data_IF_997926903838
#
_entry.id   IF_997926903838
#
_cell.length_a   1.000
_cell.length_b   1.000
_cell.length_c   1.000
_cell.angle_alpha   90.00
_cell.angle_beta   90.00
_cell.angle_gamma   90.00
#
_symmetry.space_group_name_H-M   'P 1'
#
loop_
_entity.id
_entity.type
_entity.pdbx_description
1 polymer ?
#
# COMPACT_ATOMS: atom_id res chain seq x y z
N UNK A 1 8.30 -45.28 10.55
CA UNK A 1 9.41 -45.45 12.18
C UNK A 1 10.19 -45.59 11.84
N UNK A 2 10.99 -44.98 10.96
CA UNK A 2 12.80 -45.59 10.86
C UNK A 2 13.49 -44.67 11.41
N UNK A 3 14.60 -44.84 12.52
CA UNK A 3 15.22 -44.19 13.19
C UNK A 3 16.44 -44.61 12.51
N UNK A 4 17.06 -43.90 11.64
CA UNK A 4 18.31 -44.38 10.66
C UNK A 4 19.10 -43.97 11.79
N UNK A 5 20.02 -45.21 12.49
CA UNK A 5 20.81 -45.15 13.29
C UNK A 5 22.29 -44.76 12.63
N UNK A 6 22.07 -42.87 12.61
CA UNK A 6 23.03 -41.92 12.55
C UNK A 6 24.12 -42.75 13.54
N UNK A 7 25.17 -43.22 13.28
CA UNK A 7 26.71 -44.08 13.77
C UNK A 7 26.74 -43.24 15.45
N UNK A 8 26.48 -43.79 16.44
CA UNK A 8 26.91 -43.29 17.82
C UNK A 8 28.34 -42.38 18.00
N UNK A 9 29.38 -42.98 17.05
CA UNK A 9 30.42 -42.01 16.91
C UNK A 9 30.81 -41.22 16.28
N UNK A 10 29.45 -40.61 15.20
CA UNK A 10 29.39 -39.25 14.61
C UNK A 10 28.99 -38.38 15.67
N UNK A 11 28.24 -38.37 16.66
CA UNK A 11 27.85 -37.78 17.71
C UNK A 11 29.04 -37.41 18.59
N UNK A 12 29.95 -38.18 19.08
CA UNK A 12 31.32 -37.84 19.64
C UNK A 12 31.98 -36.49 19.33
N UNK A 13 32.32 -36.72 17.75
CA UNK A 13 33.04 -36.03 17.48
C UNK A 13 32.61 -34.55 16.29
N UNK A 14 31.08 -34.89 15.52
CA UNK A 14 30.22 -33.94 15.05
C UNK A 14 29.47 -32.96 16.33
N UNK A 15 29.77 -32.53 16.94
CA UNK A 15 29.23 -31.82 18.09
C UNK A 15 28.09 -31.08 17.13
N UNK A 16 26.60 -31.47 17.77
CA UNK A 16 25.27 -30.71 17.15
C UNK A 16 25.31 -28.91 16.86
N UNK A 17 25.76 -28.83 15.45
CA UNK A 17 26.13 -27.55 15.54
C UNK A 17 26.90 -27.16 14.02
N UNK A 18 26.65 -26.96 13.53
CA UNK A 18 27.93 -25.96 12.21
C UNK A 18 29.04 -25.21 13.48
N UNK A 19 30.34 -25.01 13.11
CA UNK A 19 31.64 -24.91 13.91
C UNK A 19 31.42 -23.11 13.88
N UNK A 20 31.59 -22.93 14.78
CA UNK A 20 31.10 -21.24 15.47
C UNK A 20 32.12 -20.43 13.73
N UNK A 21 33.30 -20.88 13.40
CA UNK A 21 33.88 -19.95 11.98
C UNK A 21 32.92 -20.34 10.68
N UNK A 22 32.28 -21.43 10.70
CA UNK A 22 31.24 -21.96 9.79
C UNK A 22 29.96 -20.73 9.56
N UNK A 23 29.21 -20.63 10.65
CA UNK A 23 28.70 -19.39 11.07
C UNK A 23 29.12 -18.23 10.68
N UNK A 24 30.16 -17.85 11.12
CA UNK A 24 30.61 -16.27 10.70
C UNK A 24 30.67 -16.26 9.33
N UNK A 25 31.24 -17.45 8.67
CA UNK A 25 31.63 -17.57 7.33
C UNK A 25 30.16 -17.19 6.72
N UNK A 26 29.35 -17.88 7.02
CA UNK A 26 27.84 -17.67 6.33
C UNK A 26 27.20 -16.03 6.66
N UNK A 27 27.65 -15.46 7.43
CA UNK A 27 26.76 -14.27 7.91
C UNK A 27 27.87 -13.56 7.03
N UNK A 28 29.10 -13.45 6.78
CA UNK A 28 29.92 -12.73 6.11
C UNK A 28 29.35 -12.75 4.50
N UNK A 29 28.78 -14.03 4.26
CA UNK A 29 28.77 -14.06 2.59
C UNK A 29 27.50 -12.73 2.37
N UNK A 30 26.49 -13.39 3.64
CA UNK A 30 25.03 -13.03 3.79
C UNK A 30 25.63 -11.14 3.86
N UNK A 31 26.39 -10.85 4.45
CA UNK A 31 26.11 -9.36 4.79
C UNK A 31 26.91 -8.60 3.55
N UNK A 32 27.96 -9.29 2.77
CA UNK A 32 28.63 -9.08 0.92
C UNK A 32 27.41 -9.03 0.00
N UNK A 33 26.36 -9.66 0.50
CA UNK A 33 25.11 -10.06 -0.53
C UNK A 33 24.31 -8.35 -0.04
N UNK A 34 24.02 -8.49 1.11
CA UNK A 34 23.03 -7.33 1.50
C UNK A 34 23.81 -5.99 1.04
N UNK A 35 24.96 -5.60 1.76
CA UNK A 35 26.15 -4.56 1.30
C UNK A 35 25.88 -4.19 -0.42
N UNK A 36 25.75 -5.24 -1.36
CA UNK A 36 26.24 -5.32 -2.78
C UNK A 36 25.00 -4.87 -3.30
N UNK A 37 23.57 -5.37 -2.43
CA UNK A 37 22.10 -5.23 -2.87
C UNK A 37 21.87 -3.51 -2.75
N UNK A 38 22.38 -3.07 -1.04
CA UNK A 38 22.19 -1.92 -0.93
C UNK A 38 22.66 -0.70 -1.65
N UNK A 39 24.41 -1.34 -2.50
CA UNK A 39 24.82 -0.45 -3.07
C UNK A 39 24.54 -0.12 -4.17
N UNK A 40 23.51 -1.03 -5.04
CA UNK A 40 23.17 -1.26 -6.58
C UNK A 40 21.37 -0.24 -6.47
N UNK A 41 21.15 -0.39 -5.05
CA UNK A 41 19.36 0.23 -4.80
C UNK A 41 20.03 1.78 -4.61
N UNK A 42 21.13 2.03 -4.05
CA UNK A 42 21.18 3.52 -3.79
C UNK A 42 21.62 3.87 -5.49
N UNK A 43 22.75 3.62 -6.48
CA UNK A 43 22.96 3.61 -7.34
C UNK A 43 21.66 4.33 -7.90
N UNK A 44 20.49 3.57 -7.92
CA UNK A 44 19.17 4.05 -8.84
C UNK A 44 18.52 4.88 -8.06
N UNK A 45 18.51 5.30 -6.35
CA UNK A 45 17.66 5.99 -6.10
C UNK A 45 18.29 7.45 -6.18
N UNK A 46 19.64 7.47 -6.18
CA UNK A 46 20.55 8.49 -6.40
C UNK A 46 20.35 9.00 -8.06
N UNK A 47 20.05 7.95 -8.80
CA UNK A 47 20.01 7.86 -10.48
C UNK A 47 18.76 9.16 -10.49
N UNK A 48 17.68 8.98 -9.56
CA UNK A 48 16.39 9.47 -9.76
C UNK A 48 16.54 11.25 -8.56
N UNK A 49 17.47 11.28 -7.96
CA UNK A 49 17.39 12.93 -7.01
C UNK A 49 18.72 13.45 -6.88
N UNK A 50 20.08 12.88 -7.31
CA UNK A 50 21.40 13.80 -7.10
C UNK A 50 22.11 13.98 -8.11
N UNK A 51 21.84 13.82 -9.27
CA UNK A 51 22.31 14.55 -10.75
C UNK A 51 22.03 16.00 -10.65
N UNK A 52 23.38 16.96 -10.94
CA UNK A 52 23.29 18.42 -11.19
C UNK A 52 22.64 18.59 -13.19
N UNK A 53 22.52 17.24 -13.76
CA UNK A 53 22.03 16.51 -14.61
C UNK A 53 20.74 15.96 -14.74
N UNK A 54 20.45 15.69 -13.52
CA UNK A 54 18.83 14.83 -13.23
C UNK A 54 17.66 15.74 -12.88
N UNK A 55 18.02 17.06 -12.77
CA UNK A 55 16.91 18.49 -13.32
C UNK A 55 16.39 18.26 -14.72
N UNK A 56 16.94 17.71 -16.09
CA UNK A 56 16.67 17.80 -16.78
C UNK A 56 15.68 16.03 -17.50
N UNK A 57 16.44 15.56 -16.53
CA UNK A 57 15.86 13.90 -16.79
C UNK A 57 14.36 13.87 -16.01
N UNK A 58 14.40 14.63 -14.71
CA UNK A 58 12.71 14.92 -14.19
C UNK A 58 12.42 15.43 -14.65
N UNK A 59 12.89 16.78 -15.40
CA UNK A 59 11.51 17.59 -16.03
C UNK A 59 11.10 16.59 -16.96
N UNK A 60 12.48 16.03 -17.83
CA UNK A 60 11.16 15.18 -19.25
C UNK A 60 10.54 13.98 -18.78
N UNK A 61 10.51 13.06 -17.70
CA UNK A 61 9.64 12.43 -16.71
C UNK A 61 8.76 13.59 -16.71
N UNK A 62 8.67 14.47 -15.69
CA UNK A 62 7.38 15.04 -15.45
C UNK A 62 6.65 16.01 -16.60
N UNK A 63 7.48 16.25 -17.82
CA UNK A 63 7.00 16.51 -19.34
C UNK A 63 5.68 15.46 -19.99
N UNK A 64 6.50 14.24 -20.17
CA UNK A 64 6.01 13.29 -20.70
C UNK A 64 4.76 12.82 -20.11
N UNK A 65 4.81 13.17 -18.72
CA UNK A 65 3.94 12.54 -17.56
C UNK A 65 2.51 13.88 -17.83
N UNK A 66 2.97 15.03 -17.58
CA UNK A 66 1.90 16.25 -18.21
C UNK A 66 1.58 16.00 -19.56
N UNK A 67 2.13 15.43 -20.43
CA UNK A 67 1.65 15.48 -21.75
C UNK A 67 0.40 14.27 -22.20
N UNK A 68 0.98 13.44 -21.55
CA UNK A 68 0.09 12.10 -21.61
C UNK A 68 -1.37 12.07 -20.84
N UNK A 69 -0.43 12.92 -19.66
CA UNK A 69 -2.15 13.53 -18.93
C UNK A 69 -2.54 13.89 -19.73
N UNK A 70 -2.37 15.17 -20.20
CA UNK A 70 -3.44 16.16 -20.88
C UNK A 70 -4.07 15.04 -22.24
N UNK A 71 -3.13 14.95 -22.82
CA UNK A 71 -3.76 13.66 -23.88
C UNK A 71 -4.96 12.61 -23.28
N UNK A 72 -5.31 12.07 -22.11
CA UNK A 72 -5.84 11.36 -21.71
C UNK A 72 -7.28 12.81 -21.19
N UNK A 73 -6.76 13.79 -20.43
CA UNK A 73 -7.86 14.16 -20.35
C UNK A 73 -9.13 14.96 -21.43
N UNK A 74 -8.08 15.36 -22.46
CA UNK A 74 -8.52 15.78 -24.20
C UNK A 74 -9.23 14.36 -24.86
N UNK A 75 -8.89 13.43 -24.19
CA UNK A 75 -9.79 12.14 -24.58
C UNK A 75 -11.19 11.87 -23.69
N UNK A 76 -10.73 12.05 -22.33
CA UNK A 76 -11.86 12.24 -21.70
C UNK A 76 -13.12 13.41 -21.82
N UNK A 77 -12.47 14.50 -22.24
CA UNK A 77 -13.15 15.62 -22.65
C UNK A 77 -14.54 15.36 -23.98
N UNK A 78 -14.16 14.54 -24.43
CA UNK A 78 -15.06 13.89 -25.56
C UNK A 78 -16.27 13.21 -24.56
N UNK A 79 -17.80 13.76 -24.73
CA UNK A 79 -19.01 13.50 -23.66
C UNK A 79 -18.88 12.18 -23.81
N UNK A 80 -18.98 11.42 -24.85
CA UNK A 80 -18.73 9.86 -25.74
C UNK A 80 -18.04 8.70 -24.70
N UNK A 81 -17.03 9.34 -24.29
CA UNK A 81 -16.20 8.29 -23.51
C UNK A 81 -16.38 7.73 -21.95
N UNK A 82 -17.25 9.33 -21.13
CA UNK A 82 -17.74 9.47 -20.17
C UNK A 82 -18.70 8.68 -20.33
N UNK A 83 -20.06 8.92 -21.47
CA UNK A 83 -20.95 7.90 -21.56
C UNK A 83 -21.13 6.22 -21.99
N UNK A 84 -20.05 6.02 -21.43
CA UNK A 84 -19.40 4.71 -21.64
C UNK A 84 -18.82 3.87 -20.11
N UNK A 85 -18.14 4.83 -19.78
CA UNK A 85 -18.40 4.79 -18.17
C UNK A 85 -19.38 4.99 -17.48
N UNK A 86 -20.27 5.34 -18.06
CA UNK A 86 -21.82 5.50 -17.14
C UNK A 86 -22.16 4.23 -17.82
N UNK A 87 -21.98 2.84 -17.83
CA UNK A 87 -22.64 1.57 -17.44
C UNK A 87 -23.27 1.85 -16.24
N UNK A 88 -24.42 1.51 -16.00
CA UNK A 88 -25.12 2.47 -15.33
C UNK A 88 -24.69 1.62 -14.22
N UNK A 89 -23.82 2.75 -13.00
CA UNK A 89 -23.36 2.89 -11.91
C UNK A 89 -25.41 2.56 -11.25
N UNK A 90 -25.36 1.20 -10.78
CA UNK A 90 -26.94 1.18 -10.37
C UNK A 90 -27.41 2.16 -9.89
N UNK A 91 -28.23 2.80 -10.43
CA UNK A 91 -29.24 4.42 -10.63
C UNK A 91 -29.42 3.83 -8.83
N UNK A 92 -30.33 2.59 -8.77
CA UNK A 92 -31.01 1.86 -7.82
C UNK A 92 -30.24 1.99 -6.42
N UNK A 93 -29.38 1.63 -6.15
CA UNK A 93 -28.17 1.48 -4.99
C UNK A 93 -27.93 3.02 -4.58
N UNK A 94 -27.85 4.01 -5.91
CA UNK A 94 -27.27 4.88 -5.40
C UNK A 94 -29.00 6.12 -4.64
N UNK A 95 -29.96 5.78 -5.23
CA UNK A 95 -31.51 6.31 -4.51
C UNK A 95 -31.50 5.19 -3.17
N UNK A 96 -31.26 4.29 -3.08
CA UNK A 96 -31.17 3.19 -1.59
C UNK A 96 -30.10 4.01 -0.67
N UNK A 97 -28.82 4.72 -1.24
CA UNK A 97 -28.17 5.05 -0.69
C UNK A 97 -28.56 6.91 0.23
N UNK A 98 -29.30 7.64 -0.81
CA UNK A 98 -29.68 8.47 -0.28
C UNK A 98 -30.89 8.53 0.32
N UNK A 99 -31.73 7.66 0.34
CA UNK A 99 -33.10 6.81 1.22
C UNK A 99 -32.38 6.85 2.87
N UNK A 100 -31.46 5.90 2.75
CA UNK A 100 -30.43 6.01 3.99
C UNK A 100 -30.48 6.68 4.95
N UNK A 101 -29.03 7.82 4.16
CA UNK A 101 -29.26 9.14 4.23
C UNK A 101 -29.88 9.97 5.07
N UNK A 102 -31.69 9.60 4.15
CA UNK A 102 -32.60 10.97 4.80
C UNK A 102 -33.05 10.43 5.95
N UNK A 103 -32.90 8.99 6.28
CA UNK A 103 -33.67 8.47 7.32
C UNK A 103 -32.47 8.56 8.69
N UNK A 104 -31.21 8.46 8.52
CA UNK A 104 -30.25 8.45 9.21
C UNK A 104 -30.68 10.31 10.10
N UNK A 105 -30.70 11.18 9.03
CA UNK A 105 -30.86 12.47 9.33
C UNK A 105 -31.90 12.67 10.18
N UNK A 106 -33.01 11.94 9.63
CA UNK A 106 -34.28 12.55 10.33
C UNK A 106 -34.98 11.94 11.85
N UNK A 107 -33.82 10.59 11.57
CA UNK A 107 -33.90 9.94 13.53
C UNK A 107 -32.79 10.52 14.10
N UNK A 108 -31.68 11.61 13.82
CA UNK A 108 -30.82 12.30 14.47
C UNK A 108 -31.66 13.38 15.06
N UNK A 109 -32.35 13.63 13.97
CA UNK A 109 -33.21 15.40 14.25
C UNK A 109 -34.32 14.80 15.43
N UNK A 110 -35.16 13.81 15.40
CA UNK A 110 -36.06 12.84 16.29
C UNK A 110 -35.55 13.13 17.72
N UNK A 111 -34.32 12.37 18.04
CA UNK A 111 -33.53 11.85 19.03
C UNK A 111 -32.80 13.19 19.41
N UNK A 112 -32.12 14.31 19.05
CA UNK A 112 -31.85 15.51 19.50
C UNK A 112 -33.06 16.40 19.92
N UNK A 113 -34.12 16.40 19.08
CA UNK A 113 -35.80 17.15 19.70
C UNK A 113 -36.13 15.94 21.16
N UNK A 114 -36.65 15.16 21.27
CA UNK A 114 -36.49 14.39 22.55
C UNK A 114 -36.24 14.64 23.41
N UNK A 115 -34.79 14.35 23.31
CA UNK A 115 -33.72 14.79 24.37
C UNK A 115 -33.21 16.17 24.67
N UNK A 116 -33.95 17.47 23.91
CA UNK A 116 -34.37 18.78 24.35
C UNK A 116 -35.65 18.85 25.02
N UNK A 117 -36.76 17.71 24.89
CA UNK A 117 -38.09 17.66 25.58
C UNK A 117 -37.61 16.91 27.01
N UNK A 118 -36.98 16.30 26.70
CA UNK A 118 -36.48 15.86 28.02
C UNK A 118 -35.81 16.55 29.45
N UNK A 119 -34.77 17.23 28.57
CA UNK A 119 -34.30 18.64 29.50
C UNK A 119 -35.02 19.21 29.63
N UNK A 120 -35.87 19.73 28.92
CA UNK A 120 -36.93 20.94 29.45
C UNK A 120 -38.13 20.68 30.87
N UNK A 121 -38.01 19.00 30.94
CA UNK A 121 -38.95 18.68 32.17
C UNK A 121 -38.39 18.35 33.38
N UNK A 122 -37.00 17.91 32.99
CA UNK A 122 -35.99 17.60 33.96
C UNK A 122 -35.66 18.89 35.23
N UNK A 123 -36.11 20.45 34.26
CA UNK A 123 -35.58 21.68 34.81
C UNK A 123 -36.99 22.18 35.25
N UNK A 124 -38.24 21.97 35.32
CA UNK A 124 -39.30 22.23 35.62
C UNK A 124 -40.01 21.65 37.21
#
# INVERSE_FOLDING_TARGET
>A
MAEGSGSRHRSLYKLVGSPPWKEAFRQGCLERMRNSRDRLLNKYRQAGGNMSGGAQNTFLVQEVMEEEWNALQSAESRPEALAQLEEPLDLAVLEEIQQELIDQASSLHKERTDRRGKIQQDEA
#
